data_IF_315062528250
#
_entry.id   IF_315062528250
#
_cell.length_a   1.000
_cell.length_b   1.000
_cell.length_c   1.000
_cell.angle_alpha   90.00
_cell.angle_beta   90.00
_cell.angle_gamma   90.00
#
_symmetry.space_group_name_H-M   'P 1'
#
loop_
_entity.id
_entity.type
_entity.pdbx_description
1 polymer ?
#
# COMPACT_ATOMS: atom_id res chain seq x y z
N UNK A 1 14.62 -49.94 -14.66
CA UNK A 1 15.56 -49.51 -16.34
C UNK A 1 16.15 -48.20 -16.23
N UNK A 2 17.41 -47.72 -16.26
CA UNK A 2 18.53 -47.14 -16.43
C UNK A 2 17.92 -45.87 -17.38
N UNK A 3 18.13 -44.80 -17.37
CA UNK A 3 19.53 -44.11 -18.20
C UNK A 3 19.54 -42.41 -17.75
N UNK A 4 20.40 -41.59 -17.03
CA UNK A 4 21.41 -41.09 -17.35
C UNK A 4 20.89 -39.75 -18.33
N UNK A 5 21.75 -38.89 -16.72
CA UNK A 5 22.27 -37.80 -16.32
C UNK A 5 23.08 -37.42 -18.24
N UNK A 6 22.47 -36.02 -18.51
CA UNK A 6 23.75 -35.35 -19.07
C UNK A 6 23.50 -34.00 -18.96
N UNK A 7 25.10 -33.09 -17.73
CA UNK A 7 25.19 -32.24 -17.73
C UNK A 7 25.83 -31.46 -18.47
N UNK A 8 25.47 -30.40 -18.96
CA UNK A 8 26.17 -29.48 -19.93
C UNK A 8 26.84 -28.45 -19.05
N UNK A 9 28.10 -28.60 -18.67
CA UNK A 9 28.69 -27.11 -18.56
C UNK A 9 29.39 -26.01 -19.62
N UNK A 10 28.70 -24.62 -19.73
CA UNK A 10 29.80 -24.43 -20.86
C UNK A 10 30.19 -22.98 -19.66
N UNK A 11 31.20 -22.67 -19.50
CA UNK A 11 32.29 -21.67 -19.24
C UNK A 11 32.68 -21.00 -20.71
N UNK A 12 32.21 -19.64 -20.53
CA UNK A 12 33.10 -18.64 -21.44
C UNK A 12 33.54 -17.30 -20.32
N UNK A 13 34.79 -17.40 -20.33
CA UNK A 13 36.10 -16.69 -20.62
C UNK A 13 35.41 -14.88 -20.86
N UNK A 14 36.66 -14.18 -19.57
CA UNK A 14 36.17 -13.00 -19.30
C UNK A 14 37.27 -12.22 -20.84
N UNK A 15 37.08 -11.09 -20.73
CA UNK A 15 37.74 -10.41 -21.39
C UNK A 15 37.76 -8.78 -20.97
N UNK A 16 39.02 -8.81 -20.19
CA UNK A 16 39.67 -7.59 -19.79
C UNK A 16 40.23 -6.52 -20.68
N UNK A 17 39.50 -5.46 -20.92
CA UNK A 17 40.32 -4.61 -21.60
C UNK A 17 40.75 -2.86 -20.74
N UNK A 18 42.16 -3.38 -20.25
CA UNK A 18 42.74 -1.71 -20.01
C UNK A 18 43.18 -0.98 -20.49
N UNK A 19 42.36 0.23 -20.66
CA UNK A 19 43.59 1.49 -21.83
C UNK A 19 42.65 2.66 -20.67
N UNK A 20 43.83 3.33 -20.35
CA UNK A 20 45.05 3.88 -20.57
C UNK A 20 44.94 5.43 -19.28
N UNK A 21 45.97 5.69 -18.82
CA UNK A 21 46.23 7.01 -18.07
C UNK A 21 45.93 8.00 -19.15
N UNK A 22 45.61 9.09 -18.36
CA UNK A 22 46.05 10.43 -18.60
C UNK A 22 46.20 11.52 -17.29
N UNK A 23 46.92 11.79 -16.63
CA UNK A 23 47.39 12.99 -15.72
C UNK A 23 46.82 14.20 -16.15
N UNK A 24 46.11 14.89 -15.32
CA UNK A 24 46.08 15.67 -15.27
C UNK A 24 45.51 16.30 -13.90
N UNK A 25 46.56 16.66 -13.29
CA UNK A 25 46.17 18.01 -11.51
C UNK A 25 45.06 18.50 -11.21
N UNK A 26 44.19 18.96 -11.08
CA UNK A 26 43.17 20.10 -10.53
C UNK A 26 42.88 19.41 -9.07
N UNK A 27 43.88 20.30 -8.08
CA UNK A 27 43.12 19.96 -6.67
C UNK A 27 41.58 20.61 -6.52
N UNK A 28 40.03 19.90 -6.51
CA UNK A 28 38.94 20.22 -6.14
C UNK A 28 38.56 20.00 -5.00
N UNK A 29 38.32 20.92 -3.94
CA UNK A 29 37.43 20.36 -2.56
C UNK A 29 36.32 19.78 -2.96
N UNK A 30 36.16 18.13 -2.15
CA UNK A 30 34.93 17.89 -2.29
C UNK A 30 34.32 18.32 -1.03
N UNK A 31 33.80 19.38 -1.09
CA UNK A 31 32.36 19.71 -0.09
C UNK A 31 31.76 18.84 -0.38
N UNK A 32 31.24 18.09 0.51
CA UNK A 32 30.55 17.11 1.27
C UNK A 32 29.28 17.86 1.36
N UNK A 33 28.28 18.28 0.92
CA UNK A 33 27.25 18.80 1.42
C UNK A 33 26.08 18.33 1.92
N UNK A 34 26.52 18.14 3.52
CA UNK A 34 25.56 17.76 4.42
C UNK A 34 24.11 18.13 3.50
N UNK A 35 23.16 16.69 3.51
CA UNK A 35 21.91 17.08 3.45
C UNK A 35 20.79 18.22 3.92
N UNK A 36 20.52 19.19 3.53
CA UNK A 36 19.74 20.55 3.73
C UNK A 36 18.71 19.23 4.62
N UNK A 37 18.24 20.31 5.89
CA UNK A 37 17.36 19.58 7.21
C UNK A 37 16.31 19.72 6.20
N UNK A 38 15.76 18.83 5.73
CA UNK A 38 14.26 18.69 5.11
C UNK A 38 13.17 19.47 6.23
N UNK A 39 12.28 19.95 6.23
CA UNK A 39 11.53 20.27 6.98
C UNK A 39 10.74 18.86 7.53
N UNK A 40 11.34 17.92 7.99
CA UNK A 40 9.97 16.76 8.06
C UNK A 40 9.19 17.02 8.52
N UNK A 41 8.22 16.03 7.80
CA UNK A 41 6.68 16.54 7.88
C UNK A 41 6.84 15.49 9.16
N UNK A 42 6.18 15.69 10.04
CA UNK A 42 5.98 14.87 11.78
C UNK A 42 4.76 13.81 10.93
N UNK A 43 5.28 12.87 10.78
CA UNK A 43 4.87 11.65 10.28
C UNK A 43 3.60 11.40 11.88
N UNK A 44 2.49 11.29 12.11
CA UNK A 44 1.63 11.20 13.21
C UNK A 44 2.22 9.51 14.07
N UNK A 45 2.57 9.97 15.21
CA UNK A 45 2.84 8.24 15.71
C UNK A 45 1.41 7.79 16.05
N UNK A 46 1.77 6.30 16.08
CA UNK A 46 0.86 5.55 16.04
C UNK A 46 -0.33 5.79 17.37
N UNK A 47 0.03 6.34 18.46
CA UNK A 47 -0.45 6.94 19.43
C UNK A 47 -1.04 8.12 19.26
N UNK A 48 -1.05 8.43 18.56
CA UNK A 48 -1.49 10.03 18.12
C UNK A 48 -3.03 9.37 16.83
N UNK A 49 -3.59 7.90 17.19
CA UNK A 49 -4.46 7.91 16.64
C UNK A 49 -6.31 8.18 16.92
N UNK A 50 -6.74 9.02 15.34
CA UNK A 50 -7.97 9.53 15.30
C UNK A 50 -8.59 8.71 14.21
N UNK A 51 -10.25 8.39 14.59
CA UNK A 51 -10.84 7.87 13.96
C UNK A 51 -10.87 9.00 12.15
N UNK A 52 -11.20 8.75 11.31
CA UNK A 52 -11.52 9.48 10.59
C UNK A 52 -13.21 9.90 10.47
N UNK A 53 -13.46 11.04 10.05
CA UNK A 53 -15.05 11.76 9.97
C UNK A 53 -15.61 10.96 8.60
N UNK A 54 -15.81 10.11 8.23
CA UNK A 54 -15.68 9.10 7.09
C UNK A 54 -16.59 8.17 7.45
N UNK A 55 -17.08 7.57 6.22
CA UNK A 55 -17.99 6.29 6.29
C UNK A 55 -17.11 5.17 6.58
N UNK A 56 -16.20 4.89 6.78
CA UNK A 56 -14.81 4.28 6.48
C UNK A 56 -13.87 5.22 8.26
N UNK A 57 -13.64 4.85 9.42
CA UNK A 57 -13.80 5.18 10.48
C UNK A 57 -12.24 5.45 10.61
N UNK A 58 -11.69 4.01 10.55
CA UNK A 58 -10.29 3.19 10.77
C UNK A 58 -10.68 1.42 9.90
N UNK A 59 -9.58 1.14 10.11
CA UNK A 59 -10.04 -0.78 9.55
C UNK A 59 -8.87 -1.27 11.11
N UNK A 60 -8.93 -2.85 11.25
CA UNK A 60 -7.93 -3.67 12.01
C UNK A 60 -7.47 -4.53 11.67
N UNK A 61 -6.22 -4.70 11.60
CA UNK A 61 -5.86 -6.31 11.24
C UNK A 61 -5.26 -6.42 12.92
N UNK A 62 -5.39 -8.20 13.01
CA UNK A 62 -5.27 -8.53 14.09
C UNK A 62 -5.33 -7.54 15.84
N UNK A 63 -6.47 -7.16 15.61
CA UNK A 63 -6.84 -5.91 16.47
C UNK A 63 -6.08 -4.58 16.73
N UNK A 64 -5.10 -4.79 15.79
CA UNK A 64 -4.32 -3.36 15.84
C UNK A 64 -5.22 -2.70 14.53
N UNK A 65 -4.91 -1.11 15.15
CA UNK A 65 -6.00 -0.14 14.80
C UNK A 65 -5.25 0.43 13.64
N UNK A 66 -6.18 0.58 12.61
CA UNK A 66 -4.92 1.16 11.45
C UNK A 66 -5.88 2.61 11.08
N UNK A 67 -5.47 3.59 11.45
CA UNK A 67 -5.90 4.81 10.62
C UNK A 67 -5.85 5.09 9.20
N UNK A 68 -6.97 6.04 8.89
CA UNK A 68 -7.17 6.26 7.06
C UNK A 68 -5.79 7.71 7.58
N UNK A 69 -4.96 6.67 6.25
CA UNK A 69 -3.93 7.90 6.14
C UNK A 69 -4.17 9.01 5.39
N UNK A 70 -2.89 10.07 5.68
CA UNK A 70 -3.28 11.40 4.38
C UNK A 70 -1.72 11.32 4.01
N UNK A 71 -0.95 10.39 4.78
CA UNK A 71 0.49 10.41 4.16
C UNK A 71 0.66 8.96 3.65
N UNK A 72 2.20 8.50 2.89
CA UNK A 72 2.89 7.34 2.81
C UNK A 72 3.19 6.62 4.11
N UNK A 73 4.19 7.59 4.20
CA UNK A 73 4.35 7.39 5.94
C UNK A 73 3.92 7.06 6.95
N UNK A 74 2.43 8.19 6.96
CA UNK A 74 1.52 7.12 8.05
C UNK A 74 1.13 6.01 7.57
N UNK A 75 0.50 5.90 6.62
CA UNK A 75 0.04 4.45 6.65
C UNK A 75 1.12 3.17 6.75
N UNK A 76 2.50 3.37 6.55
CA UNK A 76 3.76 2.54 6.65
C UNK A 76 4.09 2.43 8.25
N UNK A 77 3.44 3.75 8.93
CA UNK A 77 3.77 3.52 10.21
C UNK A 77 3.02 3.09 11.07
N UNK A 78 1.40 2.89 10.76
CA UNK A 78 -0.04 2.33 11.35
C UNK A 78 0.19 0.77 10.93
N UNK A 79 0.84 0.03 9.63
CA UNK A 79 1.52 -0.74 8.92
C UNK A 79 2.18 -1.83 9.88
N UNK A 80 3.37 -0.89 10.36
CA UNK A 80 4.57 -1.54 11.16
C UNK A 80 4.14 -2.13 12.28
N UNK A 81 3.08 -1.59 12.46
CA UNK A 81 2.39 -2.67 14.49
C UNK A 81 2.15 -3.93 13.88
N UNK A 82 2.29 -4.72 12.44
CA UNK A 82 1.77 -5.96 11.97
C UNK A 82 2.57 -6.81 11.66
N UNK A 83 3.83 -6.04 11.44
CA UNK A 83 5.00 -6.54 10.16
C UNK A 83 5.84 -5.81 9.97
N UNK A 84 6.68 -6.12 8.77
CA UNK A 84 7.85 -5.09 8.57
C UNK A 84 7.14 -4.79 6.68
N UNK A 85 7.37 -3.01 6.35
CA UNK A 85 6.46 -2.35 5.64
C UNK A 85 7.90 -1.99 4.43
N UNK A 86 7.64 -2.13 3.64
CA UNK A 86 8.68 -1.90 2.21
C UNK A 86 7.48 -1.47 0.85
N UNK A 87 7.86 -0.61 0.18
CA UNK A 87 7.52 -0.08 -0.93
C UNK A 87 7.78 -1.34 -1.66
N UNK A 88 6.22 -1.81 -2.74
CA UNK A 88 6.98 -2.84 -3.65
C UNK A 88 7.51 -2.22 -4.95
N UNK A 89 7.79 -1.62 -5.34
CA UNK A 89 8.64 -0.91 -6.52
C UNK A 89 10.11 -0.94 -6.13
N UNK A 90 10.54 -0.96 -5.11
CA UNK A 90 11.63 -0.92 -4.48
C UNK A 90 12.17 -1.81 -3.61
N UNK A 91 11.09 -2.25 -2.67
CA UNK A 91 11.79 -3.35 -1.22
C UNK A 91 12.45 -2.71 -0.78
N UNK A 92 12.49 -1.03 -0.64
CA UNK A 92 13.01 -0.06 0.11
C UNK A 92 12.02 0.26 1.21
N UNK A 93 12.34 1.18 2.50
CA UNK A 93 11.35 1.22 3.42
C UNK A 93 11.32 3.33 2.58
N UNK A 94 9.71 3.46 2.89
CA UNK A 94 8.92 4.30 2.30
C UNK A 94 9.77 6.02 2.40
N UNK A 95 10.47 6.16 3.64
CA UNK A 95 11.52 7.29 4.01
C UNK A 95 13.26 7.15 2.94
N UNK A 96 13.54 5.96 2.52
CA UNK A 96 14.47 6.10 1.79
C UNK A 96 14.39 6.10 0.42
N UNK A 97 13.27 6.13 -0.35
CA UNK A 97 12.49 6.80 -1.60
C UNK A 97 12.07 7.69 -2.33
N UNK A 98 12.40 8.14 -3.49
CA UNK A 98 12.62 10.32 -3.47
C UNK A 98 11.26 9.97 -4.49
N UNK A 99 10.73 10.77 -4.35
CA UNK A 99 9.52 11.14 -5.06
C UNK A 99 10.01 12.46 -6.13
N UNK A 100 9.95 12.36 -7.42
CA UNK A 100 9.69 13.64 -8.06
C UNK A 100 9.07 15.06 -7.38
N UNK A 101 9.32 15.99 -8.10
CA UNK A 101 8.79 17.56 -7.87
C UNK A 101 7.20 17.01 -9.11
N UNK A 102 6.05 16.98 -8.45
CA UNK A 102 4.52 17.02 -9.01
C UNK A 102 4.58 15.47 -9.51
N UNK A 103 5.44 14.53 -8.99
CA UNK A 103 5.62 13.02 -9.25
C UNK A 103 4.42 12.42 -8.67
N UNK A 104 3.77 11.48 -9.07
CA UNK A 104 2.51 10.55 -8.57
C UNK A 104 3.46 8.97 -8.93
N UNK A 105 2.51 8.14 -8.06
CA UNK A 105 3.12 6.67 -8.16
C UNK A 105 2.02 5.98 -9.26
N UNK A 106 2.85 5.14 -9.80
CA UNK A 106 2.37 4.17 -10.38
C UNK A 106 1.01 3.44 -10.06
N UNK A 107 0.18 2.87 -10.96
CA UNK A 107 -1.40 2.78 -10.70
C UNK A 107 -1.63 1.22 -9.88
N UNK A 108 0.10 0.59 -10.02
CA UNK A 108 -0.39 -0.64 -8.90
C UNK A 108 0.61 -0.66 -7.94
N UNK A 109 1.03 0.85 -7.61
CA UNK A 109 1.67 0.70 -5.91
C UNK A 109 1.04 0.23 -4.89
N UNK A 110 1.78 -0.24 -3.95
CA UNK A 110 1.49 -0.97 -2.88
C UNK A 110 2.43 -0.84 -1.74
N UNK A 111 1.78 -1.07 -0.55
CA UNK A 111 3.02 -1.15 0.47
C UNK A 111 3.17 -2.84 0.78
N UNK A 112 4.07 -3.45 0.46
CA UNK A 112 3.99 -4.79 1.15
C UNK A 112 4.33 -5.01 2.69
N UNK A 113 3.91 -5.65 3.53
CA UNK A 113 3.83 -6.16 4.65
C UNK A 113 3.95 -7.41 5.44
N UNK A 114 5.33 -7.80 5.26
CA UNK A 114 5.70 -8.90 5.76
C UNK A 114 5.42 -9.01 7.35
N UNK A 115 4.10 -10.06 7.43
CA UNK A 115 3.65 -9.91 8.79
C UNK A 115 4.48 -10.92 9.62
N UNK A 116 4.03 -10.70 11.25
CA UNK A 116 4.88 -11.28 12.05
C UNK A 116 4.52 -13.16 11.67
N UNK A 117 3.49 -13.24 11.37
CA UNK A 117 3.23 -14.78 11.13
C UNK A 117 4.34 -15.27 10.13
N UNK A 118 4.74 -14.42 8.99
CA UNK A 118 5.59 -14.87 7.89
C UNK A 118 4.90 -15.14 7.02
N UNK A 119 3.75 -14.52 6.83
CA UNK A 119 2.91 -14.35 5.67
C UNK A 119 3.45 -12.94 5.16
N UNK A 120 2.74 -12.59 3.89
CA UNK A 120 2.35 -11.07 3.27
C UNK A 120 1.10 -10.67 2.63
N UNK A 121 1.06 -9.68 2.83
CA UNK A 121 0.11 -9.01 2.87
C UNK A 121 0.27 -7.03 2.01
N UNK A 122 -0.60 -7.40 0.87
CA UNK A 122 -0.55 -6.23 -0.27
C UNK A 122 -1.20 -5.47 0.31
N UNK A 123 -0.88 -3.66 0.72
CA UNK A 123 -2.33 -2.72 0.69
C UNK A 123 -1.59 -1.75 -0.66
N UNK A 124 -2.73 -1.56 -1.26
CA UNK A 124 -2.92 -0.71 -2.52
C UNK A 124 -3.04 0.47 -2.21
N UNK A 125 -2.16 1.42 -2.45
CA UNK A 125 -1.87 3.42 -2.61
C UNK A 125 -1.81 3.37 -3.95
N UNK A 126 -2.01 4.84 -4.11
CA UNK A 126 -1.61 6.08 -5.13
C UNK A 126 -1.49 7.24 -3.85
N UNK A 127 -0.55 7.91 -4.52
CA UNK A 127 0.33 8.77 -3.97
C UNK A 127 0.68 9.53 -4.86
N UNK A 128 0.93 11.44 -4.46
CA UNK A 128 1.57 12.41 -5.11
C UNK A 128 2.31 13.75 -3.98
N UNK A 129 3.04 14.06 -5.03
CA UNK A 129 3.99 15.09 -4.45
C UNK A 129 3.57 16.29 -5.21
N UNK A 130 2.48 17.19 -4.25
CA UNK A 130 1.89 18.21 -4.89
C UNK A 130 2.75 19.42 -4.68
N UNK A 131 4.34 19.39 -4.26
CA UNK A 131 5.20 20.34 -4.29
C UNK A 131 5.93 20.47 -5.62
N UNK A 132 6.67 21.31 -5.29
CA UNK A 132 7.47 21.94 -6.98
C UNK A 132 9.22 21.30 -6.44
N UNK A 133 9.46 20.37 -5.67
CA UNK A 133 10.64 19.30 -5.03
C UNK A 133 10.54 18.56 -4.89
N UNK A 134 11.89 17.70 -4.69
CA UNK A 134 11.79 16.42 -4.87
C UNK A 134 11.52 15.91 -3.28
N UNK A 135 10.54 14.98 -2.60
CA UNK A 135 10.14 14.41 -1.42
C UNK A 135 10.55 13.35 -0.95
N UNK A 136 10.68 12.58 0.48
CA UNK A 136 10.71 11.52 0.54
C UNK A 136 9.09 11.12 0.24
N UNK A 137 8.83 10.00 -0.56
CA UNK A 137 7.89 8.77 -0.46
C UNK A 137 7.11 8.87 0.62
N UNK A 138 7.60 8.80 2.09
CA UNK A 138 6.51 9.37 2.93
C UNK A 138 6.30 10.42 2.72
N UNK A 139 6.65 11.23 2.92
CA UNK A 139 5.71 12.76 3.00
C UNK A 139 4.70 12.62 1.54
N UNK A 140 4.89 12.26 1.24
CA UNK A 140 3.72 12.02 -0.11
C UNK A 140 2.00 11.78 0.10
N UNK A 141 1.51 12.81 -0.19
CA UNK A 141 0.21 12.69 -0.06
C UNK A 141 -0.43 11.40 -0.66
N UNK A 142 -1.10 10.75 0.40
CA UNK A 142 -2.30 9.27 -0.78
C UNK A 142 -3.26 10.54 -0.83
N UNK A 143 -3.65 9.76 -2.57
CA UNK A 143 -4.95 9.84 -3.35
C UNK A 143 -5.73 8.64 -3.73
N UNK A 144 -5.38 7.65 -2.86
CA UNK A 144 -6.35 6.19 -3.24
C UNK A 144 -5.87 5.30 -2.09
N UNK A 145 -6.75 4.50 -1.23
CA UNK A 145 -6.16 2.99 -0.61
C UNK A 145 -7.20 2.25 -1.35
N UNK A 146 -6.73 1.45 -1.21
CA UNK A 146 -7.18 -0.38 -1.59
C UNK A 146 -6.49 -1.51 -0.69
N UNK A 147 -7.65 -2.41 0.20
CA UNK A 147 -7.64 -3.38 0.82
C UNK A 147 -8.39 -4.21 0.67
N UNK A 148 -7.65 -5.02 0.19
CA UNK A 148 -8.56 -6.05 -0.99
C UNK A 148 -8.04 -7.61 -1.03
N UNK A 149 -8.64 -7.93 -1.38
CA UNK A 149 -8.72 -9.76 -1.73
C UNK A 149 -8.57 -10.19 -2.86
N UNK A 150 -7.36 -11.08 -3.12
CA UNK A 150 -7.21 -11.58 -4.55
C UNK A 150 -7.71 -13.06 -4.58
N UNK A 151 -8.66 -12.62 -5.62
CA UNK A 151 -9.72 -14.14 -5.74
C UNK A 151 -9.02 -15.31 -6.21
N UNK A 152 -7.45 -15.09 -6.56
CA UNK A 152 -6.93 -16.09 -7.21
C UNK A 152 -6.10 -17.08 -6.12
N UNK A 153 -6.17 -16.34 -5.17
CA UNK A 153 -5.06 -16.47 -4.31
C UNK A 153 -5.89 -17.26 -2.64
N UNK A 154 -7.41 -18.20 -2.78
CA UNK A 154 -8.05 -18.41 -2.16
C UNK A 154 -7.08 -19.09 -0.87
N UNK A 155 -6.43 -20.07 -0.92
CA UNK A 155 -5.51 -20.47 0.36
C UNK A 155 -4.94 -19.72 1.48
N UNK A 156 -3.74 -18.76 -0.33
CA UNK A 156 -3.06 -17.75 0.71
C UNK A 156 -3.59 -16.85 1.66
N UNK A 157 -4.76 -15.84 1.19
CA UNK A 157 -5.60 -15.10 1.39
C UNK A 157 -6.27 -15.46 2.34
N UNK A 158 -7.14 -16.48 2.76
CA UNK A 158 -7.35 -16.65 4.05
C UNK A 158 -6.37 -16.60 5.04
N UNK A 159 -5.02 -16.20 4.95
CA UNK A 159 -4.18 -16.32 6.24
C UNK A 159 -3.95 -14.71 6.24
N UNK A 160 -3.83 -14.02 4.70
CA UNK A 160 -3.33 -12.57 4.78
C UNK A 160 -4.36 -11.50 5.57
N UNK A 161 -5.64 -11.62 4.71
CA UNK A 161 -7.03 -10.99 5.22
C UNK A 161 -7.46 -11.62 7.18
N UNK A 162 -7.09 -12.78 7.35
CA UNK A 162 -7.33 -12.99 8.57
C UNK A 162 -7.51 -12.13 9.44
N UNK A 163 -8.40 -11.08 10.27
CA UNK A 163 -8.69 -10.52 11.30
C UNK A 163 -8.42 -8.75 11.03
N UNK A 164 -8.63 -8.80 9.42
CA UNK A 164 -9.16 -7.42 9.21
C UNK A 164 -10.78 -7.39 9.28
N UNK A 165 -10.71 -6.18 9.83
CA UNK A 165 -12.12 -5.68 9.73
C UNK A 165 -12.09 -4.00 9.65
N UNK A 166 -13.45 -4.00 9.12
CA UNK A 166 -13.51 -2.10 8.58
C UNK A 166 -14.53 -1.93 9.40
N UNK A 167 -13.74 -0.59 10.08
CA UNK A 167 -15.05 0.12 10.90
C UNK A 167 -15.21 1.31 9.94
N UNK A 168 -16.94 1.04 10.30
CA UNK A 168 -17.27 2.30 9.70
C UNK A 168 -18.69 2.90 10.79
N UNK A 169 -18.98 3.87 9.89
CA UNK A 169 -20.60 5.05 10.57
C UNK A 169 -21.42 4.02 11.04
N UNK A 170 -21.38 3.10 10.23
CA UNK A 170 -22.92 2.00 10.35
C UNK A 170 -22.70 0.85 10.84
N UNK A 171 -21.13 0.58 11.09
CA UNK A 171 -20.96 -0.57 11.96
C UNK A 171 -19.94 -1.89 11.33
N UNK A 172 -19.55 -2.80 11.97
CA UNK A 172 -17.92 -3.45 11.19
C UNK A 172 -18.35 -4.58 10.21
N UNK A 173 -17.54 -4.25 9.20
CA UNK A 173 -17.61 -5.56 8.46
C UNK A 173 -16.14 -6.62 8.41
N UNK A 174 -16.24 -7.44 8.55
CA UNK A 174 -14.96 -8.17 9.07
C UNK A 174 -14.33 -9.11 7.09
N UNK A 175 -13.31 -8.71 7.07
CA UNK A 175 -12.74 -9.23 5.67
C UNK A 175 -12.56 -10.52 5.47
N UNK A 176 -13.39 -11.49 5.57
CA UNK A 176 -13.65 -12.60 5.32
C UNK A 176 -14.65 -13.49 4.59
N UNK A 177 -14.15 -14.72 4.26
CA UNK A 177 -15.10 -15.73 3.19
C UNK A 177 -16.62 -15.79 3.59
N UNK A 178 -16.93 -15.49 4.97
CA UNK A 178 -18.39 -15.82 5.52
C UNK A 178 -19.27 -14.04 5.44
N UNK A 179 -18.36 -13.41 5.33
CA UNK A 179 -19.01 -12.02 4.99
C UNK A 179 -19.89 -11.67 3.57
N UNK A 180 -21.15 -12.15 3.54
CA UNK A 180 -21.77 -11.59 2.03
C UNK A 180 -22.30 -10.77 2.03
N UNK A 181 -22.34 -10.21 0.20
CA UNK A 181 -23.07 -9.07 -0.28
C UNK A 181 -24.46 -8.71 0.44
N UNK A 182 -25.39 -9.61 0.82
CA UNK A 182 -26.69 -9.11 1.50
C UNK A 182 -26.27 -8.71 3.22
N UNK A 183 -25.22 -9.41 3.85
CA UNK A 183 -24.76 -8.70 5.45
C UNK A 183 -24.48 -7.33 5.08
N UNK A 184 -23.23 -6.94 4.00
CA UNK A 184 -22.99 -5.87 3.78
C UNK A 184 -23.83 -4.79 3.62
N UNK A 185 -24.94 -5.20 2.45
CA UNK A 185 -26.07 -3.91 2.21
C UNK A 185 -26.62 -3.95 3.46
N UNK A 186 -26.55 -4.88 4.45
CA UNK A 186 -28.05 -4.66 5.73
C UNK A 186 -26.94 -4.04 6.42
N UNK A 187 -25.72 -3.73 7.03
CA UNK A 187 -24.58 -3.18 7.55
C UNK A 187 -24.72 -1.47 6.96
N UNK A 188 -24.40 -1.31 5.93
CA UNK A 188 -24.62 0.13 5.16
C UNK A 188 -25.59 0.59 4.91
N UNK A 189 -26.96 -0.21 4.79
CA UNK A 189 -28.57 0.09 4.55
C UNK A 189 -28.41 0.61 2.96
N UNK A 190 -29.17 1.92 3.02
CA UNK A 190 -29.56 2.86 1.68
C UNK A 190 -28.46 3.58 1.04
N UNK A 191 -27.33 3.46 2.14
CA UNK A 191 -26.32 4.62 1.86
C UNK A 191 -25.42 4.71 0.76
N UNK A 192 -25.64 3.36 0.44
CA UNK A 192 -24.60 2.85 -0.96
C UNK A 192 -25.25 2.94 -2.22
N UNK A 193 -25.27 3.59 -3.51
CA UNK A 193 -25.44 2.34 -4.67
C UNK A 193 -24.57 1.22 -5.00
N UNK A 194 -25.93 0.68 -5.58
CA UNK A 194 -24.84 -0.94 -5.90
C UNK A 194 -24.78 -0.90 -7.36
N UNK A 195 -23.91 -1.07 -7.67
CA UNK A 195 -23.21 -1.37 -9.26
C UNK A 195 -22.98 -2.54 -8.95
N UNK A 196 -22.99 -3.87 -9.63
CA UNK A 196 -22.65 -5.04 -10.38
C UNK A 196 -21.95 -5.71 -8.99
N UNK A 197 -22.51 -5.58 -7.58
CA UNK A 197 -21.89 -6.23 -6.68
C UNK A 197 -21.01 -4.87 -5.80
N UNK A 198 -20.74 -4.31 -6.19
CA UNK A 198 -19.87 -3.10 -5.73
C UNK A 198 -21.16 -1.61 -4.81
N UNK A 199 -20.88 -1.82 -3.86
CA UNK A 199 -21.34 -0.32 -3.12
C UNK A 199 -21.04 0.67 -3.32
N UNK A 200 -21.17 1.93 -3.95
CA UNK A 200 -20.80 3.33 -4.11
C UNK A 200 -20.89 4.12 -3.16
N UNK A 201 -20.06 4.88 -1.94
CA UNK A 201 -20.61 6.05 -1.57
C UNK A 201 -19.76 7.46 -1.95
N UNK A 202 -20.20 8.37 -2.01
CA UNK A 202 -19.63 9.78 -1.94
C UNK A 202 -20.09 10.77 -0.99
N UNK A 203 -19.33 11.31 0.27
CA UNK A 203 -19.25 12.26 1.06
C UNK A 203 -19.38 13.32 0.60
N UNK A 204 -19.58 14.76 0.89
CA UNK A 204 -19.92 16.34 0.66
C UNK A 204 -18.14 16.81 1.00
N UNK A 205 -17.49 16.71 1.86
CA UNK A 205 -16.05 16.65 1.58
C UNK A 205 -15.34 16.01 0.31
N UNK A 206 -15.62 15.03 -0.27
CA UNK A 206 -15.54 14.44 -2.10
C UNK A 206 -14.65 13.38 -1.53
N UNK A 207 -14.74 12.40 -0.85
CA UNK A 207 -14.24 11.40 -0.33
C UNK A 207 -15.17 10.04 -0.82
N UNK A 208 -14.48 9.43 -1.72
CA UNK A 208 -15.33 8.07 -2.72
C UNK A 208 -15.13 6.85 -1.92
N UNK A 209 -16.19 6.37 -1.79
CA UNK A 209 -15.88 4.75 -0.74
C UNK A 209 -16.27 3.88 -1.49
N UNK A 210 -16.01 2.65 -1.64
CA UNK A 210 -16.06 1.63 -2.50
C UNK A 210 -15.81 0.03 -2.04
N UNK A 211 -16.89 -0.80 -1.54
CA UNK A 211 -17.16 -1.96 -0.80
C UNK A 211 -17.49 -3.29 -2.12
N UNK A 212 -16.40 -3.79 -2.15
CA UNK A 212 -16.32 -4.57 -3.09
C UNK A 212 -16.95 -6.10 -3.01
N UNK A 213 -17.93 -6.87 -3.33
CA UNK A 213 -18.55 -7.79 -3.18
C UNK A 213 -18.87 -8.58 -4.01
N UNK A 214 -17.75 -8.61 -5.11
CA UNK A 214 -17.66 -9.05 -6.21
C UNK A 214 -18.59 -10.16 -6.71
N UNK A 215 -19.94 -9.58 -7.58
CA UNK A 215 -20.96 -10.16 -8.63
C UNK A 215 -22.79 -10.33 -7.28
N UNK A 216 -23.12 -9.72 -7.43
CA UNK A 216 -24.34 -9.57 -6.56
C UNK A 216 -25.16 -10.92 -7.16
N UNK A 217 -25.34 -11.71 -8.54
CA UNK A 217 -25.49 -12.79 -8.86
C UNK A 217 -25.07 -14.13 -8.57
N UNK A 218 -23.94 -13.78 -7.82
CA UNK A 218 -23.24 -15.09 -6.73
C UNK A 218 -23.55 -14.98 -5.44
N UNK A 219 -24.49 -14.68 -4.88
CA UNK A 219 -24.02 -13.79 -3.46
C UNK A 219 -22.16 -13.60 -3.13
N UNK A 220 -22.39 -12.92 -3.73
CA UNK A 220 -20.53 -12.04 -3.56
C UNK A 220 -20.19 -12.02 -1.90
N UNK A 221 -19.27 -12.61 -2.02
CA UNK A 221 -17.71 -12.44 -0.47
C UNK A 221 -17.58 -11.26 -0.74
N UNK A 222 -17.67 -10.62 0.28
CA UNK A 222 -17.13 -9.23 0.40
C UNK A 222 -15.63 -9.32 0.53
N UNK A 223 -14.84 -8.44 -0.55
CA UNK A 223 -13.57 -9.06 -1.08
C UNK A 223 -12.87 -7.90 -0.32
N UNK A 224 -12.91 -6.47 -0.15
CA UNK A 224 -12.29 -5.34 0.49
C UNK A 224 -13.18 -4.30 0.03
N UNK A 225 -12.37 -2.78 0.26
CA UNK A 225 -13.26 -2.08 0.21
C UNK A 225 -11.54 -0.80 -0.27
N UNK A 226 -12.41 0.06 -0.83
CA UNK A 226 -11.39 1.47 -1.22
C UNK A 226 -11.69 2.77 -0.73
N UNK A 227 -11.03 3.94 -0.66
CA UNK A 227 -10.90 4.82 -0.47
C UNK A 227 -10.09 5.96 -1.41
N UNK A 228 -11.02 6.68 -2.23
CA UNK A 228 -10.74 8.00 -3.06
C UNK A 228 -10.76 9.08 -2.34
N UNK A 229 -9.11 10.06 -1.87
CA UNK A 229 -8.93 11.26 -1.76
C UNK A 229 -10.02 12.32 -2.06
N UNK A 230 -10.57 13.44 -1.69
CA UNK A 230 -10.75 14.42 -2.82
C UNK A 230 -9.22 15.07 -3.12
N UNK A 231 -9.53 15.73 -4.35
CA UNK A 231 -8.35 16.43 -5.31
C UNK A 231 -8.47 17.51 -4.59
N UNK A 232 -7.19 17.50 -4.15
CA UNK A 232 -6.71 19.14 -4.11
C UNK A 232 -6.68 20.28 -4.39
#
# INVERSE_FOLDING_TARGET
>A
MFKKVVALLMTCVLSMSLVGCSNSNSSDKTTTKKPATSNSIKIKDVNDFQEADGLIKYFTIDDKKIAIPETVGEYANYLSQVGTVTLNDTGDKVEDVELDANGISSMAAYLNVELDSGDEAHFYLRYENPTKKAISVAEASVTFIEVKYDEYAEEEYDKAAKGIVVETSEGSIPLDNKMKFSKVKDILGELAQNTDGRFHYSNDAGYKYMFDCCNENRNGIFRGFSIEYPSK
#
